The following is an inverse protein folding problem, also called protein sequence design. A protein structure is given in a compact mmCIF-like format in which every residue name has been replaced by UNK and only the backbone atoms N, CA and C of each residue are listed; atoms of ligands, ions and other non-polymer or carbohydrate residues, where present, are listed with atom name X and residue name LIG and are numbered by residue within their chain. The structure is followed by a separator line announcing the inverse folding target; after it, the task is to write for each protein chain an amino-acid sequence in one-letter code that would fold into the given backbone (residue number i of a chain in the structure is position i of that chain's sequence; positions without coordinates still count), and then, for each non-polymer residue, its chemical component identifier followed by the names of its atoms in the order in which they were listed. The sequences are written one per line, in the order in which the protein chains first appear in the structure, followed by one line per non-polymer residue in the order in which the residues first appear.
data_IF_704439099112
#
_entry.id   IF_704439099112
#
_cell.length_a   1.000
_cell.length_b   1.000
_cell.length_c   1.000
_cell.angle_alpha   90.00
_cell.angle_beta   90.00
_cell.angle_gamma   90.00
#
_symmetry.space_group_name_H-M   'P 1'
#
loop_
_entity.id
_entity.type
_entity.pdbx_description
1 polymer ?
#
# COMPACT_ATOMS: atom_id res chain seq x y z
N UNK A 1 31.58 -4.27 4.23
CA UNK A 1 30.62 -4.18 4.58
C UNK A 1 29.07 -4.07 5.09
N UNK A 2 29.13 -4.00 6.33
CA UNK A 2 27.35 -4.23 6.40
C UNK A 2 26.76 -3.12 6.39
N UNK A 3 25.69 -3.00 6.24
CA UNK A 3 24.73 -3.48 6.77
C UNK A 3 23.40 -3.74 5.79
N UNK A 4 22.64 -5.37 5.40
CA UNK A 4 22.07 -5.42 4.94
C UNK A 4 20.69 -4.97 5.76
N UNK A 5 20.39 -3.76 5.57
CA UNK A 5 18.85 -3.07 6.73
C UNK A 5 17.55 -4.48 6.72
N UNK A 6 17.95 -5.63 6.90
CA UNK A 6 16.73 -6.27 7.19
C UNK A 6 15.27 -5.18 7.49
N UNK A 7 15.07 -4.34 6.98
CA UNK A 7 13.91 -4.00 7.45
C UNK A 7 12.77 -5.29 6.67
N UNK A 8 12.31 -5.65 8.17
CA UNK A 8 11.21 -7.03 8.13
C UNK A 8 10.10 -5.84 7.60
N UNK A 9 10.02 -5.71 7.01
CA UNK A 9 8.74 -5.62 6.30
C UNK A 9 7.45 -5.40 7.28
N UNK A 10 7.22 -4.63 8.28
CA UNK A 10 6.10 -4.70 9.31
C UNK A 10 4.97 -5.19 8.48
N UNK A 11 4.38 -6.27 8.64
CA UNK A 11 3.31 -6.87 7.91
C UNK A 11 2.00 -5.92 8.26
N UNK A 12 1.29 -5.47 7.47
CA UNK A 12 0.17 -4.74 7.35
C UNK A 12 -1.15 -5.58 7.70
N UNK A 13 -1.98 -5.39 8.60
CA UNK A 13 -3.01 -6.00 9.14
C UNK A 13 -4.84 -5.45 8.83
N UNK A 14 -5.04 -6.22 8.35
CA UNK A 14 -6.71 -5.80 7.90
C UNK A 14 -6.90 -4.70 9.38
N UNK A 15 -7.73 -3.55 9.09
CA UNK A 15 -7.88 -2.66 9.74
C UNK A 15 -6.84 -1.24 10.14
N UNK A 16 -5.19 -1.23 9.68
CA UNK A 16 -4.48 -0.52 9.70
C UNK A 16 -4.72 0.56 8.56
N UNK A 17 -4.32 1.75 9.06
CA UNK A 17 -4.64 2.96 8.16
C UNK A 17 -3.06 3.17 7.55
N UNK A 18 -3.31 3.48 5.89
CA UNK A 18 -1.64 3.47 5.78
C UNK A 18 -1.70 4.68 4.34
N UNK A 19 -0.70 4.92 4.33
CA UNK A 19 -0.67 6.04 2.76
C UNK A 19 0.33 5.49 1.80
N UNK A 20 0.51 5.74 0.84
CA UNK A 20 0.99 5.48 0.09
C UNK A 20 0.98 6.66 -1.55
N UNK A 21 2.03 6.17 -2.49
CA UNK A 21 2.45 7.60 -3.55
C UNK A 21 1.89 6.41 -4.74
N UNK A 22 1.02 7.28 -5.61
CA UNK A 22 0.82 6.53 -6.91
C UNK A 22 0.68 8.13 -7.97
N UNK A 23 0.83 7.66 -9.07
CA UNK A 23 0.28 8.59 -10.35
C UNK A 23 -1.26 8.52 -10.13
N UNK A 24 -1.93 9.10 -11.26
CA UNK A 24 -3.25 9.67 -11.74
C UNK A 24 -3.97 7.76 -12.16
N UNK A 25 -2.76 7.13 -12.63
CA UNK A 25 -3.21 5.83 -13.66
C UNK A 25 -2.95 4.35 -12.04
N UNK A 26 -2.66 5.14 -10.89
CA UNK A 26 -2.55 3.75 -9.97
C UNK A 26 -1.23 3.71 -9.60
N UNK A 27 -0.19 3.64 -10.62
CA UNK A 27 1.30 3.37 -10.51
C UNK A 27 1.94 4.08 -9.36
N UNK A 28 2.91 2.99 -8.81
CA UNK A 28 3.48 3.18 -7.72
C UNK A 28 4.91 4.48 -8.20
N UNK A 29 4.69 5.43 -7.08
CA UNK A 29 5.75 6.65 -7.61
C UNK A 29 6.07 6.50 -6.46
N UNK A 30 7.78 7.36 -6.16
CA UNK A 30 8.32 7.64 -4.99
C UNK A 30 7.83 8.92 -4.78
N UNK A 31 7.48 9.39 -3.62
CA UNK A 31 7.12 10.38 -3.00
C UNK A 31 7.34 11.86 -3.87
N UNK A 32 8.83 12.17 -3.57
CA UNK A 32 9.38 12.41 -4.33
C UNK A 32 8.83 13.46 -6.38
N UNK A 33 8.57 11.85 -6.75
CA UNK A 33 8.37 12.37 -8.07
C UNK A 33 7.23 13.28 -8.31
N UNK A 34 7.13 14.13 -9.28
CA UNK A 34 6.22 15.49 -10.09
C UNK A 34 5.21 15.21 -9.69
N UNK A 35 4.63 13.88 -10.39
CA UNK A 35 3.56 13.44 -10.63
C UNK A 35 2.85 12.02 -9.64
N UNK A 36 3.22 12.33 -8.90
CA UNK A 36 3.23 11.36 -7.40
C UNK A 36 2.15 11.98 -6.65
N UNK A 37 1.23 11.51 -6.38
CA UNK A 37 -0.22 11.66 -5.84
C UNK A 37 -0.17 10.94 -4.57
N UNK A 38 -0.12 11.55 -3.05
CA UNK A 38 -0.37 10.96 -2.33
C UNK A 38 -1.47 10.19 -1.60
N UNK A 39 -1.67 8.84 -1.38
CA UNK A 39 -3.48 8.45 -0.89
C UNK A 39 -3.14 7.93 0.24
N UNK A 40 -4.71 7.91 0.65
CA UNK A 40 -4.92 7.09 2.11
C UNK A 40 -5.90 6.47 2.38
N UNK A 41 -6.17 5.14 2.76
CA UNK A 41 -7.17 4.39 3.09
C UNK A 41 -6.80 3.77 4.68
N UNK A 42 -7.64 2.56 4.12
CA UNK A 42 -7.58 1.35 5.36
C UNK A 42 -7.56 -0.09 4.72
N UNK A 43 -6.61 -0.67 5.32
CA UNK A 43 -6.84 -2.36 4.93
C UNK A 43 -7.57 -3.02 4.84
N UNK A 44 -8.93 -3.62 4.12
CA UNK A 44 -9.54 -3.93 3.87
C UNK A 44 -9.31 -5.36 3.97
N UNK A 45 -8.09 -6.13 2.99
CA UNK A 45 -7.39 -7.45 3.00
C UNK A 45 -6.19 -7.59 2.71
N UNK A 46 -5.73 -8.37 3.03
CA UNK A 46 -4.17 -8.80 2.92
C UNK A 46 -4.39 -9.93 1.63
N UNK A 47 -3.72 -9.51 0.66
CA UNK A 47 -4.05 -10.60 -0.29
C UNK A 47 -2.28 -11.53 -0.14
N UNK A 48 -2.49 -13.00 0.06
CA UNK A 48 -0.91 -13.41 -0.25
C UNK A 48 -1.27 -14.71 -1.27
N UNK A 49 0.33 -15.04 -1.80
CA UNK A 49 0.16 -16.19 -2.58
C UNK A 49 -0.69 -17.64 -2.29
N UNK A 50 -1.51 -18.04 -3.23
CA UNK A 50 -2.00 -18.98 -2.60
C UNK A 50 -0.52 -20.13 -2.25
N UNK A 51 0.28 -20.45 -3.18
CA UNK A 51 1.54 -21.79 -3.05
C UNK A 51 2.54 -21.17 -1.95
N UNK A 52 2.27 -19.68 -0.92
CA UNK A 52 3.04 -19.36 -0.09
C UNK A 52 2.47 -18.26 0.70
N UNK A 53 1.69 -18.32 1.47
CA UNK A 53 1.02 -17.68 2.13
C UNK A 53 2.14 -16.55 3.08
N UNK A 54 3.24 -16.40 3.16
CA UNK A 54 4.43 -15.86 3.75
C UNK A 54 4.22 -14.43 2.98
N UNK A 55 4.05 -14.61 1.51
CA UNK A 55 4.22 -13.87 0.44
C UNK A 55 3.01 -12.94 0.30
N UNK A 56 2.80 -11.75 0.85
CA UNK A 56 1.72 -11.07 0.57
C UNK A 56 1.96 -9.98 -0.92
N UNK A 57 1.18 -10.42 -2.00
CA UNK A 57 1.01 -10.01 -3.37
C UNK A 57 0.17 -8.82 -3.50
N UNK A 58 -0.56 -7.96 -2.49
CA UNK A 58 -1.08 -7.06 -2.78
C UNK A 58 -2.42 -6.52 -1.52
N UNK A 59 -2.39 -5.51 -1.08
CA UNK A 59 -2.98 -5.04 -0.23
C UNK A 59 -4.71 -4.64 -0.88
N UNK A 60 -5.60 -4.92 -0.56
CA UNK A 60 -7.09 -4.38 -0.76
C UNK A 60 -7.23 -3.23 0.58
N UNK A 61 -6.87 -1.87 -0.09
CA UNK A 61 -7.52 -0.33 0.64
C UNK A 61 -8.74 -0.03 0.46
N UNK A 62 -9.62 0.35 1.57
CA UNK A 62 -10.79 0.64 1.54
C UNK A 62 -10.24 2.17 1.54
N UNK A 63 -10.41 3.12 0.61
CA UNK A 63 -10.59 4.53 0.62
C UNK A 63 -11.70 5.26 0.67
N UNK A 64 -11.75 6.29 0.60
CA UNK A 64 -13.00 7.66 0.82
C UNK A 64 -12.85 8.61 -0.29
N UNK A 65 -13.49 8.45 -1.66
CA UNK A 65 -13.42 9.63 -2.41
C UNK A 65 -14.56 10.70 -1.95
N UNK A 66 -14.70 11.81 -2.72
CA UNK A 66 -15.34 13.03 -2.47
C UNK A 66 -16.63 13.02 -3.57
N UNK A 67 -16.59 12.08 -4.45
CA UNK A 67 -17.66 12.00 -5.58
C UNK A 67 -18.12 10.91 -5.22
N UNK A 68 -17.53 9.16 -5.53
CA UNK A 68 -18.51 8.07 -5.17
C UNK A 68 -18.63 7.65 -4.39
N UNK A 69 -18.18 8.08 -2.75
CA UNK A 69 -17.86 7.54 -1.51
C UNK A 69 -17.10 6.64 -0.84
N UNK A 70 -17.20 5.69 -1.39
CA UNK A 70 -16.26 4.25 -0.35
C UNK A 70 -15.68 3.70 -1.70
N UNK A 71 -14.54 3.38 -1.87
CA UNK A 71 -14.00 2.54 -3.14
C UNK A 71 -13.25 1.71 -2.18
N UNK A 72 -12.80 0.55 -3.31
CA UNK A 72 -11.46 -0.54 -3.18
C UNK A 72 -10.71 0.24 -4.15
N UNK A 73 -9.31 -0.18 -3.55
CA UNK A 73 -7.99 0.23 -4.83
C UNK A 73 -7.10 -1.17 -4.00
N UNK A 74 -6.42 -1.40 -5.27
CA UNK A 74 -5.65 -2.31 -5.62
C UNK A 74 -4.05 -2.19 -4.76
N UNK A 75 -3.55 -1.91 -4.31
CA UNK A 75 -2.04 -1.70 -3.49
C UNK A 75 -1.04 -2.48 -3.38
N UNK A 76 -0.12 -2.78 -4.33
CA UNK A 76 0.86 -3.63 -4.33
C UNK A 76 2.09 -3.76 -3.47
N UNK A 77 2.94 -4.59 -3.21
CA UNK A 77 4.21 -4.17 -2.75
C UNK A 77 5.17 -2.97 -2.47
N UNK A 78 5.15 -2.99 -4.50
CA UNK A 78 6.04 -1.91 -4.89
C UNK A 78 5.75 -0.38 -4.85
N UNK A 79 3.99 -0.07 -4.10
CA UNK A 79 3.98 1.53 -3.91
C UNK A 79 4.70 1.83 -2.16
N UNK A 80 4.84 0.56 -1.70
CA UNK A 80 5.89 1.21 -0.63
C UNK A 80 4.69 1.97 0.74
N UNK A 81 3.71 1.06 1.05
CA UNK A 81 3.29 1.51 1.99
C UNK A 81 3.69 1.88 3.53
N UNK A 82 3.08 2.82 3.98
CA UNK A 82 3.20 2.97 5.63
C UNK A 82 1.92 3.41 6.13
N UNK A 83 2.31 3.41 7.12
CA UNK A 83 0.67 3.67 8.38
C UNK A 83 0.85 4.82 8.17
N UNK A 84 -0.48 5.22 8.27
CA UNK A 84 -1.14 6.76 8.55
C UNK A 84 -0.94 6.62 9.83
N UNK A 85 0.18 7.54 10.37
CA UNK A 85 -0.15 8.49 11.69
C UNK A 85 -1.42 9.45 12.06
#
# INVERSE_FOLDING_TARGET
MLERMSEQQREFHRGDPVTWYADSHGRALDANHPDAVQHTGTIATVCRNPADDSQVVAYLVSCRGGVSGGYLMTVRPEHQIALAT
#
